data_IF_865274371602
#
_entry.id   IF_865274371602
#
_cell.length_a   1.000
_cell.length_b   1.000
_cell.length_c   1.000
_cell.angle_alpha   90.00
_cell.angle_beta   90.00
_cell.angle_gamma   90.00
#
_symmetry.space_group_name_H-M   'P 1'
#
loop_
_entity.id
_entity.type
_entity.pdbx_description
1 polymer ?
#
# COMPACT_ATOMS: atom_id res chain seq x y z
N UNK A 1 -21.75 24.37 0.55
CA UNK A 1 -21.66 23.30 -0.59
C UNK A 1 -20.76 24.07 -1.31
N UNK A 2 -19.47 23.81 -1.54
CA UNK A 2 -18.60 24.19 -2.67
C UNK A 2 -18.51 23.64 -3.77
N UNK A 3 -19.23 24.55 -4.41
CA UNK A 3 -18.99 24.12 -6.41
C UNK A 3 -17.49 24.27 -6.10
N UNK A 4 -16.82 23.38 -6.70
CA UNK A 4 -15.74 23.22 -7.25
C UNK A 4 -15.86 23.25 -8.57
N UNK A 5 -15.93 24.64 -9.46
CA UNK A 5 -16.23 25.01 -10.69
C UNK A 5 -14.84 24.43 -11.38
N UNK A 6 -13.89 23.65 -12.36
CA UNK A 6 -13.10 23.29 -13.12
C UNK A 6 -13.20 23.96 -14.04
N UNK A 7 -11.50 24.39 -13.79
CA UNK A 7 -11.38 25.77 -15.41
C UNK A 7 -11.50 25.25 -16.46
N UNK A 8 -12.70 26.06 -17.41
CA UNK A 8 -12.35 24.98 -18.59
C UNK A 8 -11.39 25.44 -19.71
N UNK A 9 -11.33 24.63 -20.25
CA UNK A 9 -9.95 24.20 -21.29
C UNK A 9 -9.67 25.56 -21.69
N UNK A 10 -9.12 26.51 -21.49
CA UNK A 10 -8.92 27.73 -22.36
C UNK A 10 -8.24 27.43 -23.66
N UNK A 11 -8.77 27.22 -24.89
CA UNK A 11 -7.97 27.19 -25.97
C UNK A 11 -7.55 28.34 -26.22
N UNK A 12 -6.57 28.62 -25.78
CA UNK A 12 -5.44 29.89 -26.07
C UNK A 12 -4.88 30.14 -27.69
N UNK A 13 -5.12 30.78 -28.61
CA UNK A 13 -4.42 30.53 -30.07
C UNK A 13 -2.94 31.26 -29.32
N UNK A 14 -2.32 30.80 -30.28
CA UNK A 14 -0.90 31.09 -30.32
C UNK A 14 0.00 32.14 -30.32
N UNK A 15 -0.72 33.41 -31.23
CA UNK A 15 -1.01 35.04 -31.00
C UNK A 15 -1.58 35.69 -29.63
N UNK A 16 -2.01 34.47 -28.94
CA UNK A 16 -2.95 35.51 -27.49
C UNK A 16 -2.01 35.20 -26.39
N UNK A 17 -1.33 34.68 -26.61
CA UNK A 17 -0.09 34.40 -25.78
C UNK A 17 0.60 35.70 -24.63
N UNK A 18 -0.09 35.99 -23.76
CA UNK A 18 0.73 37.67 -23.24
C UNK A 18 2.27 37.44 -22.77
N UNK A 19 2.68 38.72 -23.51
CA UNK A 19 4.45 38.85 -23.84
C UNK A 19 5.14 39.02 -22.52
N UNK A 20 4.45 38.72 -21.54
CA UNK A 20 4.99 38.65 -19.82
C UNK A 20 5.24 37.19 -19.46
N UNK A 21 4.48 36.54 -20.38
CA UNK A 21 4.74 34.53 -20.19
C UNK A 21 5.58 34.41 -21.17
N UNK A 22 5.54 35.21 -22.71
CA UNK A 22 6.86 34.82 -23.55
C UNK A 22 8.02 35.03 -22.63
N UNK A 23 8.39 35.91 -22.08
CA UNK A 23 9.87 36.47 -21.80
C UNK A 23 10.06 35.31 -20.25
N UNK A 24 9.14 34.65 -20.28
CA UNK A 24 9.31 33.15 -19.30
C UNK A 24 9.45 31.96 -19.51
N UNK A 25 9.40 31.52 -21.03
CA UNK A 25 9.64 30.42 -21.51
C UNK A 25 11.30 30.29 -22.03
N UNK A 26 11.40 29.24 -21.32
CA UNK A 26 12.62 28.73 -21.16
C UNK A 26 13.46 28.68 -19.99
N UNK A 27 13.32 30.00 -19.19
CA UNK A 27 13.54 30.16 -17.78
C UNK A 27 12.59 28.95 -16.70
N UNK A 28 11.01 28.92 -16.79
CA UNK A 28 10.36 27.84 -16.40
C UNK A 28 10.13 26.87 -17.22
N UNK A 29 9.70 25.88 -16.08
CA UNK A 29 9.27 24.62 -16.79
C UNK A 29 7.91 25.22 -17.47
N UNK A 30 7.48 24.73 -18.35
CA UNK A 30 6.21 24.76 -19.63
C UNK A 30 5.15 24.17 -18.57
N UNK A 31 5.18 23.48 -18.05
CA UNK A 31 4.12 22.83 -16.90
C UNK A 31 3.54 23.89 -15.27
N UNK A 32 4.94 24.76 -15.17
CA UNK A 32 4.96 25.30 -13.79
C UNK A 32 4.02 26.70 -14.20
N UNK A 33 4.57 27.09 -15.96
CA UNK A 33 4.22 28.33 -16.17
C UNK A 33 2.42 28.15 -16.51
N UNK A 34 2.22 26.92 -17.18
CA UNK A 34 1.06 26.11 -17.51
C UNK A 34 0.32 26.12 -16.16
N UNK A 35 0.27 26.07 -15.00
CA UNK A 35 -0.13 25.96 -13.84
C UNK A 35 -0.69 27.44 -12.88
N UNK A 36 0.39 28.56 -13.24
CA UNK A 36 0.46 29.50 -12.60
C UNK A 36 -0.45 30.71 -13.87
N UNK A 37 -0.79 30.29 -15.22
CA UNK A 37 -0.52 31.56 -16.13
C UNK A 37 -2.24 31.16 -16.59
N UNK A 38 -2.72 29.10 -16.51
CA UNK A 38 -3.87 28.95 -16.94
C UNK A 38 -4.19 28.79 -18.57
N UNK A 39 -2.73 29.20 -18.82
CA UNK A 39 -2.69 28.38 -20.73
C UNK A 39 -1.89 27.15 -20.99
N UNK A 40 -2.54 26.55 -21.72
CA UNK A 40 -2.17 25.23 -22.00
C UNK A 40 -0.35 24.80 -22.35
N UNK A 41 0.21 23.84 -21.26
CA UNK A 41 1.62 23.47 -21.66
C UNK A 41 1.94 23.29 -22.90
N UNK A 42 0.65 22.70 -23.99
CA UNK A 42 1.13 22.65 -25.32
C UNK A 42 1.08 23.77 -25.98
N UNK A 43 0.17 25.09 -25.72
CA UNK A 43 0.76 26.10 -26.34
C UNK A 43 1.72 26.96 -25.97
N UNK A 44 2.35 26.53 -25.22
CA UNK A 44 3.54 27.44 -24.49
C UNK A 44 4.42 26.61 -25.02
N UNK A 45 4.29 25.42 -24.98
CA UNK A 45 5.68 24.57 -26.29
C UNK A 45 5.70 24.96 -27.10
N UNK A 46 4.83 25.29 -27.97
CA UNK A 46 4.21 25.36 -29.60
C UNK A 46 4.93 26.99 -29.64
N UNK A 47 4.62 28.07 -28.98
CA UNK A 47 5.01 29.72 -29.16
C UNK A 47 6.52 29.99 -28.60
N UNK A 48 7.20 28.74 -27.60
CA UNK A 48 8.51 28.41 -27.48
C UNK A 48 9.73 27.91 -28.37
N UNK A 49 9.18 26.88 -28.83
CA UNK A 49 9.23 26.71 -30.45
C UNK A 49 9.40 27.32 -31.78
N UNK A 50 8.21 27.65 -31.81
CA UNK A 50 8.27 29.07 -32.82
C UNK A 50 9.39 30.28 -32.57
N UNK A 51 9.55 30.58 -31.48
CA UNK A 51 10.70 31.00 -31.17
C UNK A 51 12.03 30.89 -31.02
N UNK A 52 12.19 29.71 -31.24
CA UNK A 52 13.57 29.14 -31.14
C UNK A 52 14.21 28.91 -29.81
N UNK A 53 13.27 29.06 -28.13
CA UNK A 53 13.83 29.00 -27.06
C UNK A 53 13.73 27.39 -26.79
N UNK A 54 14.77 27.46 -26.24
CA UNK A 54 15.13 25.83 -25.74
C UNK A 54 14.57 25.21 -24.74
N UNK A 55 13.82 24.12 -24.68
CA UNK A 55 13.38 23.45 -23.36
C UNK A 55 14.33 23.99 -21.88
N UNK A 56 13.30 24.33 -21.19
CA UNK A 56 13.96 24.67 -19.80
C UNK A 56 14.97 23.18 -19.05
N UNK A 57 15.78 23.52 -19.11
CA UNK A 57 16.39 22.15 -18.66
C UNK A 57 16.70 22.38 -17.10
N UNK A 58 16.37 21.31 -16.11
CA UNK A 58 16.83 21.39 -14.96
C UNK A 58 18.07 21.00 -14.48
N UNK A 59 18.54 22.10 -14.39
CA UNK A 59 20.73 21.77 -13.86
C UNK A 59 21.32 22.45 -14.87
N UNK A 60 20.56 23.50 -15.71
CA UNK A 60 21.30 24.85 -16.01
C UNK A 60 20.66 25.66 -15.20
N UNK A 61 21.94 26.74 -14.71
CA UNK A 61 21.77 27.73 -13.44
C UNK A 61 22.24 29.20 -13.78
N UNK A 62 21.40 29.93 -13.98
CA UNK A 62 21.90 31.07 -14.33
C UNK A 62 23.51 31.49 -13.49
N UNK A 63 24.35 32.17 -14.01
CA UNK A 63 25.91 32.18 -13.35
C UNK A 63 25.82 33.48 -12.31
N UNK A 64 24.70 34.35 -12.56
CA UNK A 64 24.03 35.44 -11.42
C UNK A 64 23.69 34.53 -10.09
N UNK A 65 23.10 33.32 -10.86
CA UNK A 65 21.96 32.45 -9.52
C UNK A 65 23.40 32.12 -8.89
N UNK A 66 24.12 31.31 -9.35
CA UNK A 66 25.44 30.66 -8.52
C UNK A 66 25.75 31.65 -7.95
N UNK A 67 26.88 32.98 -8.46
CA UNK A 67 27.39 33.68 -7.40
C UNK A 67 26.79 33.86 -6.43
N UNK A 68 24.95 34.37 -6.26
CA UNK A 68 24.23 34.20 -5.07
C UNK A 68 23.97 33.28 -4.07
N UNK A 69 23.88 31.95 -4.21
CA UNK A 69 24.08 30.79 -3.52
C UNK A 69 24.97 31.35 -2.60
N UNK A 70 25.00 30.83 -1.19
CA UNK A 70 25.52 31.26 0.06
C UNK A 70 26.22 32.42 0.39
N UNK A 71 25.52 33.16 -0.61
CA UNK A 71 25.27 34.93 -0.03
C UNK A 71 24.28 35.53 0.15
N UNK A 72 23.02 35.04 -0.49
CA UNK A 72 21.83 35.23 -0.21
C UNK A 72 20.77 34.19 0.57
N UNK A 73 19.60 34.02 1.07
CA UNK A 73 18.83 32.96 1.61
C UNK A 73 18.64 32.65 0.31
N UNK A 74 18.66 30.83 0.26
CA UNK A 74 18.24 30.12 -0.63
C UNK A 74 16.83 30.40 -0.68
N UNK A 75 15.95 30.98 0.04
CA UNK A 75 14.72 31.41 -0.16
C UNK A 75 14.50 32.58 -1.32
N UNK A 76 15.05 33.41 -1.10
CA UNK A 76 15.25 34.84 -1.75
C UNK A 76 16.07 34.71 -3.28
N UNK A 77 17.09 34.08 -3.34
CA UNK A 77 17.41 33.18 -4.54
C UNK A 77 16.06 32.59 -5.25
N UNK A 78 15.58 31.71 -4.89
CA UNK A 78 14.21 30.77 -4.96
C UNK A 78 13.40 32.16 -5.72
N UNK A 79 13.30 32.68 -4.88
CA UNK A 79 12.17 34.12 -5.29
C UNK A 79 12.22 34.54 -6.66
N UNK A 80 14.14 35.71 -6.51
CA UNK A 80 14.58 36.07 -7.81
C UNK A 80 14.51 35.57 -8.78
N UNK A 81 14.76 34.07 -8.74
CA UNK A 81 15.36 33.86 -10.19
C UNK A 81 14.12 32.85 -10.36
N UNK A 82 12.98 32.50 -9.72
CA UNK A 82 11.67 31.33 -10.08
C UNK A 82 11.93 30.40 -10.12
N UNK A 83 13.21 30.02 -9.26
CA UNK A 83 13.41 28.81 -8.39
C UNK A 83 12.80 27.85 -6.72
N UNK A 84 11.85 26.77 -7.13
CA UNK A 84 11.83 26.45 -5.87
C UNK A 84 12.81 26.40 -4.76
N UNK A 85 12.53 26.75 -3.35
CA UNK A 85 13.22 26.69 -2.48
C UNK A 85 14.38 25.36 -2.17
N UNK A 86 13.76 24.20 -1.77
CA UNK A 86 14.27 23.14 -1.94
C UNK A 86 15.47 22.80 -3.76
N UNK A 87 14.78 23.39 -4.61
CA UNK A 87 15.75 23.03 -5.86
C UNK A 87 16.94 23.88 -5.70
N UNK A 88 17.09 25.37 -5.15
CA UNK A 88 18.12 26.16 -4.55
C UNK A 88 19.14 24.93 -3.35
N UNK A 89 18.48 24.79 -2.49
CA UNK A 89 18.73 24.21 -1.38
C UNK A 89 19.62 22.87 -1.95
N UNK A 90 19.37 22.63 -2.84
CA UNK A 90 19.68 20.81 -3.50
C UNK A 90 20.97 21.22 -4.24
N UNK A 91 20.74 22.16 -4.83
CA UNK A 91 22.13 23.12 -5.49
C UNK A 91 23.26 23.42 -4.84
N UNK A 92 22.76 24.19 -4.09
CA UNK A 92 23.76 24.66 -3.11
C UNK A 92 24.57 23.52 -2.26
N UNK A 93 23.69 22.28 -2.13
CA UNK A 93 23.87 21.24 -1.23
C UNK A 93 24.94 20.40 -2.22
N UNK A 94 24.67 20.13 -3.57
CA UNK A 94 25.21 19.45 -5.12
C UNK A 94 26.93 20.63 -5.09
N UNK A 95 26.38 21.92 -5.14
CA UNK A 95 27.82 22.80 -4.94
C UNK A 95 28.67 22.68 -3.57
N UNK A 96 28.53 21.98 -2.77
CA UNK A 96 29.33 22.37 -1.58
C UNK A 96 29.28 23.33 -0.91
N UNK A 97 28.31 24.25 -1.15
CA UNK A 97 28.26 25.92 -0.72
C UNK A 97 27.72 26.23 0.41
N UNK A 98 28.42 26.59 1.54
CA UNK A 98 27.65 26.95 2.98
C UNK A 98 26.29 27.55 2.84
N UNK A 99 25.05 27.52 2.92
CA UNK A 99 24.53 28.32 3.82
C UNK A 99 24.80 29.18 4.87
N UNK A 100 24.70 30.84 4.04
CA UNK A 100 25.83 31.63 5.45
C UNK A 100 24.31 31.96 6.31
N UNK A 101 23.12 32.17 5.59
CA UNK A 101 22.09 31.89 6.42
C UNK A 101 21.08 31.70 7.14
N UNK A 102 21.44 30.95 8.06
CA UNK A 102 20.34 30.14 9.04
C UNK A 102 19.07 30.66 8.66
N UNK A 103 17.89 29.92 8.56
CA UNK A 103 16.63 30.65 8.41
C UNK A 103 16.06 30.94 9.25
N UNK A 104 16.40 32.85 9.37
CA UNK A 104 15.57 33.19 10.14
C UNK A 104 14.03 32.52 10.72
N UNK A 105 13.86 31.53 11.41
CA UNK A 105 12.69 31.08 11.19
C UNK A 105 11.45 32.15 12.02
N UNK A 106 11.23 32.94 11.33
CA UNK A 106 10.01 33.79 11.05
C UNK A 106 8.58 32.43 11.37
N UNK A 107 9.05 32.75 13.24
CA UNK A 107 7.60 31.96 13.91
C UNK A 107 6.43 31.79 12.79
N UNK A 108 6.33 30.59 12.29
CA UNK A 108 5.15 30.49 11.13
C UNK A 108 3.99 30.80 11.91
N UNK A 109 2.90 31.97 12.11
CA UNK A 109 1.80 31.83 12.41
C UNK A 109 1.20 30.42 12.39
N UNK A 110 1.95 29.23 11.67
CA UNK A 110 0.99 27.81 12.56
C UNK A 110 0.66 27.84 13.79
N UNK A 111 -0.96 27.84 14.28
CA UNK A 111 -0.95 27.29 15.85
C UNK A 111 0.15 26.51 16.36
N UNK A 112 0.76 26.49 17.25
CA UNK A 112 1.78 25.55 17.68
C UNK A 112 0.83 24.59 18.10
N UNK A 113 0.95 23.72 17.02
CA UNK A 113 0.88 21.76 17.91
C UNK A 113 1.65 21.47 19.07
N UNK A 114 0.62 22.00 20.03
CA UNK A 114 1.16 22.27 21.57
C UNK A 114 2.63 21.06 21.23
N UNK A 115 3.54 21.68 22.29
CA UNK A 115 4.53 21.08 22.25
C UNK A 115 4.40 19.71 22.94
N UNK A 116 4.62 18.26 21.89
CA UNK A 116 3.79 17.08 22.81
C UNK A 116 4.60 17.25 24.24
N UNK A 117 3.54 17.45 25.06
CA UNK A 117 4.15 16.89 26.14
C UNK A 117 4.76 15.75 26.60
N UNK A 118 6.08 15.29 26.55
CA UNK A 118 6.95 14.46 26.79
C UNK A 118 6.29 13.45 27.64
N UNK A 119 4.99 12.65 26.97
CA UNK A 119 4.89 11.66 28.00
C UNK A 119 6.03 10.28 28.65
N UNK A 120 6.66 10.47 29.84
CA UNK A 120 7.35 9.48 30.16
C UNK A 120 7.14 8.37 30.44
N UNK A 121 7.83 7.33 29.52
CA UNK A 121 6.89 6.35 29.49
C UNK A 121 7.10 5.18 30.98
N UNK A 122 5.79 4.94 31.42
CA UNK A 122 6.17 4.26 32.68
C UNK A 122 6.88 3.07 32.88
N UNK A 123 7.47 3.27 33.94
CA UNK A 123 8.53 2.09 34.19
C UNK A 123 8.16 0.95 34.26
N UNK A 124 6.95 0.33 34.34
CA UNK A 124 6.39 -1.13 33.99
C UNK A 124 6.46 -1.18 32.15
N UNK A 125 6.43 -0.26 31.55
CA UNK A 125 6.42 -0.11 29.85
C UNK A 125 8.33 -0.37 30.04
N UNK A 126 8.80 0.32 30.30
CA UNK A 126 10.80 0.27 29.89
C UNK A 126 10.75 -1.00 30.46
N UNK A 127 10.43 -1.80 31.44
CA UNK A 127 10.87 -3.03 31.99
C UNK A 127 10.50 -4.25 31.05
N UNK A 128 9.60 -3.79 30.23
CA UNK A 128 9.05 -5.31 29.08
C UNK A 128 9.33 -4.65 27.75
N UNK A 129 10.26 -3.46 27.72
CA UNK A 129 11.04 -3.15 26.27
C UNK A 129 11.71 -4.32 26.16
N UNK A 130 11.83 -4.80 24.94
CA UNK A 130 12.74 -6.29 24.58
C UNK A 130 12.39 -7.42 24.99
N UNK A 131 11.66 -7.52 25.73
CA UNK A 131 10.99 -8.57 26.39
C UNK A 131 9.30 -9.16 25.37
N UNK A 132 8.79 -8.36 25.40
CA UNK A 132 7.69 -8.20 24.44
C UNK A 132 7.35 -7.61 23.34
N UNK A 133 7.37 -7.65 22.18
CA UNK A 133 6.84 -7.09 20.87
C UNK A 133 6.65 -5.28 21.79
N UNK A 134 7.63 -4.81 20.25
CA UNK A 134 6.84 -3.28 20.06
C UNK A 134 4.88 -3.07 19.42
N UNK A 135 4.99 -4.20 18.85
CA UNK A 135 3.53 -3.89 18.53
C UNK A 135 2.51 -4.26 19.65
N UNK A 136 2.60 -5.09 20.50
CA UNK A 136 1.88 -5.43 21.44
C UNK A 136 1.78 -4.51 22.48
N UNK A 137 2.95 -4.01 23.18
CA UNK A 137 3.20 -2.64 23.67
C UNK A 137 2.36 -1.74 23.50
N UNK A 138 2.12 -1.24 21.83
CA UNK A 138 1.99 -0.15 21.41
C UNK A 138 0.18 -0.21 21.65
N UNK A 139 -0.41 -1.49 21.35
CA UNK A 139 -1.69 -2.21 21.12
C UNK A 139 -2.28 -2.02 23.30
N UNK A 140 -1.64 -2.67 23.78
CA UNK A 140 -1.62 -2.25 25.60
C UNK A 140 -1.77 -0.78 26.01
N UNK A 141 -0.68 0.15 25.84
CA UNK A 141 -0.42 0.82 26.33
C UNK A 141 -0.54 1.96 25.37
N UNK A 142 -1.10 1.72 24.36
CA UNK A 142 -1.52 2.90 23.56
C UNK A 142 -1.16 3.93 23.24
N UNK A 143 0.61 3.59 23.32
CA UNK A 143 1.93 5.02 22.14
C UNK A 143 1.83 4.45 20.51
N UNK A 144 2.09 5.03 20.35
CA UNK A 144 2.54 4.82 18.67
C UNK A 144 3.72 4.27 18.51
N UNK A 145 3.78 2.87 17.69
CA UNK A 145 4.90 1.88 17.47
C UNK A 145 6.39 2.56 16.87
N UNK A 146 5.52 3.58 16.54
CA UNK A 146 7.25 4.83 16.11
C UNK A 146 8.04 5.14 17.41
N UNK A 147 7.18 5.33 18.41
CA UNK A 147 7.54 6.35 19.49
C UNK A 147 8.35 4.95 20.37
N UNK A 148 7.63 4.16 20.72
CA UNK A 148 8.24 2.59 21.43
C UNK A 148 9.58 2.43 20.57
N UNK A 149 9.81 2.04 19.28
CA UNK A 149 10.99 1.78 18.30
C UNK A 149 12.07 3.07 19.07
N UNK A 150 11.87 4.15 19.44
CA UNK A 150 12.38 5.30 19.07
C UNK A 150 13.05 5.04 20.21
N UNK A 151 12.21 5.10 21.79
CA UNK A 151 12.29 4.84 22.86
C UNK A 151 13.06 3.65 22.83
N UNK A 152 13.00 2.53 22.79
CA UNK A 152 13.66 1.08 22.88
C UNK A 152 15.32 1.26 21.87
N UNK A 153 15.58 2.19 21.19
CA UNK A 153 16.76 2.36 20.03
C UNK A 153 17.30 3.62 21.01
N UNK A 154 16.82 4.29 21.98
CA UNK A 154 17.55 5.35 23.00
C UNK A 154 18.17 4.48 24.01
N UNK A 155 17.50 3.45 24.26
CA UNK A 155 18.11 2.70 25.44
C UNK A 155 18.95 1.70 25.62
N UNK A 156 19.35 1.19 23.87
CA UNK A 156 20.62 0.46 23.45
C UNK A 156 19.21 -1.06 23.48
N UNK A 157 18.24 -1.10 23.64
CA UNK A 157 17.83 -2.32 23.76
C UNK A 157 17.38 -2.76 22.34
N UNK A 158 17.69 -4.25 22.12
CA UNK A 158 17.21 -4.80 20.60
C UNK A 158 15.93 -5.24 20.68
N UNK A 159 15.27 -5.28 19.37
CA UNK A 159 14.00 -6.12 19.13
C UNK A 159 13.99 -7.29 19.41
N UNK A 160 13.22 -7.43 20.25
CA UNK A 160 12.35 -8.83 20.04
C UNK A 160 12.21 -9.05 18.54
N UNK A 161 12.49 -10.39 17.98
CA UNK A 161 12.63 -11.40 16.64
C UNK A 161 11.71 -11.67 17.01
N UNK A 162 9.80 -11.11 16.88
CA UNK A 162 9.17 -11.69 16.57
C UNK A 162 8.87 -12.39 15.01
N UNK A 163 8.80 -13.78 14.87
CA UNK A 163 8.60 -14.20 13.53
C UNK A 163 7.41 -13.59 13.04
N UNK A 164 7.36 -12.86 11.60
CA UNK A 164 6.30 -12.38 10.98
C UNK A 164 5.49 -12.75 10.70
N UNK A 165 5.49 -14.41 10.25
CA UNK A 165 4.89 -15.21 9.71
C UNK A 165 5.10 -16.46 10.71
N UNK A 166 3.51 -16.88 10.77
CA UNK A 166 3.51 -18.08 11.50
C UNK A 166 4.03 -19.65 10.59
N UNK A 167 4.78 -20.11 11.18
CA UNK A 167 5.45 -21.27 10.56
C UNK A 167 4.44 -22.43 9.99
N UNK A 168 3.65 -22.79 10.44
CA UNK A 168 2.69 -23.22 9.78
C UNK A 168 2.44 -23.19 8.01
N UNK A 169 2.03 -21.46 8.43
CA UNK A 169 1.90 -20.88 6.92
C UNK A 169 2.81 -21.34 5.96
N UNK A 170 4.29 -20.94 6.36
CA UNK A 170 5.80 -20.95 6.01
C UNK A 170 6.01 -22.42 5.02
N UNK A 171 5.57 -23.46 6.13
CA UNK A 171 5.85 -24.92 5.91
C UNK A 171 4.33 -25.08 4.49
N UNK A 172 3.05 -24.54 4.33
CA UNK A 172 2.21 -24.77 3.23
C UNK A 172 2.81 -23.80 1.92
N UNK A 173 3.20 -22.64 2.05
CA UNK A 173 3.40 -22.21 0.74
C UNK A 173 4.20 -23.06 0.03
N UNK A 174 3.64 -22.77 -1.43
CA UNK A 174 3.89 -23.93 -2.50
C UNK A 174 3.20 -25.08 -2.72
N UNK A 175 2.57 -25.77 -1.64
CA UNK A 175 2.36 -26.54 -1.51
C UNK A 175 0.74 -26.61 -1.89
N UNK A 176 0.15 -25.50 -1.27
CA UNK A 176 -1.36 -25.10 -1.08
C UNK A 176 -1.49 -23.95 -1.69
N UNK A 177 -2.47 -23.71 -2.67
CA UNK A 177 -2.94 -22.42 -3.36
C UNK A 177 -2.76 -21.22 -2.61
N UNK A 178 -2.86 -20.37 -2.82
CA UNK A 178 -2.46 -19.01 -2.04
C UNK A 178 -3.26 -18.36 -1.60
N UNK A 179 -4.73 -18.87 -2.30
CA UNK A 179 -6.04 -18.10 -1.92
C UNK A 179 -6.51 -19.05 -0.68
N UNK A 180 -6.36 -20.91 -0.86
CA UNK A 180 -6.91 -21.04 0.97
C UNK A 180 -6.00 -20.64 1.88
N UNK A 181 -4.59 -20.69 1.59
CA UNK A 181 -3.41 -19.49 2.86
C UNK A 181 -4.27 -18.37 2.93
N UNK A 182 -4.19 -17.10 2.20
CA UNK A 182 -5.44 -16.54 2.51
C UNK A 182 -6.33 -16.58 3.30
N UNK A 183 -7.53 -17.81 3.06
CA UNK A 183 -8.74 -17.78 3.80
C UNK A 183 -8.40 -18.30 5.24
N UNK A 184 -7.45 -19.16 5.02
CA UNK A 184 -6.82 -19.87 6.20
C UNK A 184 -6.20 -18.97 7.09
N UNK A 185 -5.58 -18.00 7.14
CA UNK A 185 -4.16 -17.40 8.10
C UNK A 185 -4.64 -15.57 7.81
N UNK A 186 -5.72 -14.75 6.79
CA UNK A 186 -6.09 -13.67 6.69
C UNK A 186 -4.99 -12.90 6.17
N UNK A 187 -3.88 -13.44 5.75
CA UNK A 187 -2.79 -12.58 4.89
C UNK A 187 -3.46 -12.37 3.34
N UNK A 188 -2.73 -11.14 2.96
CA UNK A 188 -3.57 -10.95 1.79
C UNK A 188 -2.69 -11.60 0.62
N UNK A 189 -3.35 -11.75 -0.49
CA UNK A 189 -2.31 -12.78 -1.76
C UNK A 189 -1.01 -12.00 -2.05
N UNK A 190 -1.26 -10.84 -2.01
CA UNK A 190 -0.04 -10.11 -2.50
C UNK A 190 1.37 -10.30 -1.47
N UNK A 191 0.94 -10.30 -0.09
CA UNK A 191 1.66 -10.80 0.81
C UNK A 191 2.50 -12.38 0.65
N UNK A 192 1.74 -12.64 0.40
CA UNK A 192 1.93 -14.47 0.19
C UNK A 192 2.62 -14.63 -1.23
N UNK A 193 2.73 -13.60 -2.12
CA UNK A 193 3.14 -13.67 -3.46
C UNK A 193 4.47 -13.44 -3.22
N UNK A 194 5.08 -12.26 -2.71
CA UNK A 194 6.30 -10.75 -1.98
C UNK A 194 7.07 -12.06 -1.11
N UNK A 195 6.41 -13.04 -0.67
CA UNK A 195 7.22 -14.06 0.56
C UNK A 195 7.27 -15.09 -0.06
N UNK A 196 6.55 -15.84 -0.81
CA UNK A 196 7.03 -17.21 -2.17
C UNK A 196 8.02 -16.73 -2.94
N UNK A 197 8.07 -15.34 -3.13
CA UNK A 197 9.49 -14.64 -4.25
C UNK A 197 10.44 -14.72 -3.44
N UNK A 198 10.43 -14.20 -2.48
CA UNK A 198 11.52 -14.11 -1.21
C UNK A 198 12.30 -14.94 -0.76
N UNK A 199 11.23 -16.62 -0.41
CA UNK A 199 11.71 -17.90 -0.19
C UNK A 199 12.26 -18.55 -1.67
N UNK A 200 12.25 -17.97 -2.42
CA UNK A 200 12.62 -18.66 -4.06
C UNK A 200 11.47 -19.98 -4.73
N UNK A 201 10.64 -19.58 -3.38
CA UNK A 201 9.41 -20.94 -3.71
C UNK A 201 8.19 -20.64 -5.22
N UNK A 202 8.23 -21.83 -5.88
CA UNK A 202 7.30 -21.57 -7.22
C UNK A 202 6.13 -21.61 -6.73
N UNK A 203 5.17 -20.90 -7.57
CA UNK A 203 3.52 -20.63 -7.12
C UNK A 203 3.02 -21.98 -7.11
N UNK A 204 2.44 -22.77 -6.30
CA UNK A 204 1.61 -24.09 -6.50
C UNK A 204 1.08 -23.49 -7.87
N UNK A 205 1.07 -24.98 -8.59
CA UNK A 205 0.18 -25.15 -9.80
C UNK A 205 -0.79 -26.26 -9.82
N UNK A 206 -1.69 -25.78 -10.90
CA UNK A 206 -3.01 -26.62 -10.75
C UNK A 206 -2.04 -28.25 -11.10
N UNK A 207 -2.70 -28.80 -10.85
CA UNK A 207 -2.01 -30.39 -11.15
C UNK A 207 -3.28 -30.99 -11.78
N UNK A 208 -3.41 -31.27 -13.35
CA UNK A 208 -4.35 -31.77 -13.57
C UNK A 208 -3.45 -33.63 -13.17
N UNK A 209 -4.85 -34.53 -12.49
CA UNK A 209 -4.73 -35.97 -12.46
C UNK A 209 -5.58 -36.25 -13.61
N UNK A 210 -4.83 -37.90 -14.06
CA UNK A 210 -5.64 -38.64 -14.50
C UNK A 210 -7.16 -38.41 -14.87
N UNK A 211 -8.02 -38.43 -13.11
CA UNK A 211 -9.42 -38.35 -13.10
C UNK A 211 -10.01 -37.63 -13.61
N UNK A 212 -9.31 -35.97 -13.40
CA UNK A 212 -10.14 -34.62 -13.91
C UNK A 212 -9.57 -34.35 -15.10
N UNK A 213 -8.20 -34.79 -15.67
CA UNK A 213 -8.72 -34.79 -17.40
C UNK A 213 -9.68 -36.18 -17.85
N UNK A 214 -10.01 -37.39 -17.33
CA UNK A 214 -11.33 -38.20 -17.80
C UNK A 214 -12.82 -37.26 -17.96
N UNK A 215 -11.73 -36.21 -16.93
CA UNK A 215 -13.62 -35.47 -17.12
C UNK A 215 -14.10 -34.58 -18.23
N UNK A 216 -12.39 -33.79 -18.86
CA UNK A 216 -12.53 -32.93 -20.60
C UNK A 216 -13.44 -33.59 -21.26
N UNK A 217 -14.44 -33.18 -22.45
CA UNK A 217 -14.93 -33.85 -23.20
C UNK A 217 -16.08 -34.57 -22.96
N UNK A 218 -16.23 -35.06 -21.83
CA UNK A 218 -17.52 -35.96 -21.49
C UNK A 218 -18.15 -34.80 -20.74
N UNK A 219 -17.75 -33.59 -20.13
CA UNK A 219 -18.79 -32.81 -19.77
C UNK A 219 -18.54 -31.38 -20.05
N UNK A 220 -19.52 -30.30 -20.21
CA UNK A 220 -19.18 -29.02 -20.48
C UNK A 220 -18.09 -28.20 -19.34
N UNK A 221 -17.08 -27.46 -20.09
CA UNK A 221 -15.82 -26.78 -19.57
C UNK A 221 -16.12 -26.26 -18.31
N UNK A 222 -17.11 -25.27 -18.35
CA UNK A 222 -17.83 -24.78 -17.25
C UNK A 222 -17.54 -25.76 -16.20
N UNK A 223 -18.49 -26.66 -16.37
CA UNK A 223 -19.34 -27.79 -14.84
C UNK A 223 -18.19 -28.29 -14.86
N UNK A 224 -16.95 -28.66 -15.47
CA UNK A 224 -15.65 -29.17 -14.72
C UNK A 224 -15.28 -28.29 -13.98
N UNK A 225 -15.17 -27.18 -14.57
CA UNK A 225 -14.45 -26.00 -13.59
C UNK A 225 -15.31 -25.62 -12.37
N UNK A 226 -16.47 -25.82 -12.36
CA UNK A 226 -17.14 -26.01 -10.99
C UNK A 226 -16.81 -26.98 -10.52
N UNK A 227 -16.81 -28.08 -11.03
CA UNK A 227 -16.98 -29.84 -10.18
C UNK A 227 -15.54 -29.28 -9.22
N UNK A 228 -14.47 -28.78 -9.81
CA UNK A 228 -12.99 -28.69 -9.38
C UNK A 228 -13.00 -27.90 -8.45
N UNK A 229 -13.91 -26.82 -8.34
CA UNK A 229 -13.68 -26.29 -7.45
C UNK A 229 -12.91 -24.80 -7.81
N UNK A 230 -13.19 -23.54 -7.06
CA UNK A 230 -12.15 -22.25 -7.58
C UNK A 230 -10.87 -22.00 -7.86
N UNK A 231 -9.93 -23.39 -7.70
CA UNK A 231 -8.72 -23.44 -8.15
C UNK A 231 -8.63 -23.37 -10.01
N UNK A 232 -9.82 -23.81 -10.58
CA UNK A 232 -10.23 -24.48 -12.05
C UNK A 232 -11.05 -23.49 -12.33
N UNK A 233 -10.84 -22.53 -13.29
CA UNK A 233 -11.70 -21.38 -14.70
C UNK A 233 -11.83 -22.10 -15.92
N UNK A 234 -12.57 -21.97 -16.16
CA UNK A 234 -13.37 -22.13 -17.59
C UNK A 234 -12.14 -22.41 -18.53
N UNK A 235 -11.69 -20.84 -18.61
CA UNK A 235 -10.62 -20.43 -19.76
C UNK A 235 -9.37 -21.55 -19.28
N UNK A 236 -9.00 -22.27 -17.98
CA UNK A 236 -7.80 -23.46 -18.03
C UNK A 236 -7.95 -24.77 -18.38
N UNK A 237 -9.33 -24.89 -17.75
CA UNK A 237 -9.97 -26.23 -18.90
C UNK A 237 -9.95 -26.17 -19.63
N UNK A 238 -10.44 -25.15 -20.93
CA UNK A 238 -10.52 -25.57 -22.26
C UNK A 238 -9.30 -25.40 -23.01
N UNK A 239 -8.03 -24.33 -21.95
CA UNK A 239 -6.71 -24.63 -22.48
C UNK A 239 -6.35 -26.23 -22.65
N UNK A 240 -6.71 -26.45 -20.88
CA UNK A 240 -5.79 -27.98 -20.76
C UNK A 240 -6.80 -28.70 -22.50
N UNK A 241 -7.92 -28.89 -22.17
CA UNK A 241 -8.50 -29.84 -23.21
C UNK A 241 -7.85 -29.69 -24.54
N UNK A 242 -8.03 -28.41 -24.92
CA UNK A 242 -7.05 -28.00 -26.44
C UNK A 242 -5.96 -28.57 -26.82
N UNK A 243 -5.12 -28.33 -25.51
CA UNK A 243 -3.78 -28.70 -25.72
C UNK A 243 -3.88 -30.39 -25.48
N UNK A 244 -4.72 -31.19 -24.93
CA UNK A 244 -4.54 -32.16 -25.31
C UNK A 244 -5.39 -32.98 -26.40
N UNK A 245 -5.75 -32.16 -27.67
CA UNK A 245 -6.55 -32.54 -28.70
C UNK A 245 -7.91 -32.97 -28.24
N UNK A 246 -8.54 -33.12 -27.15
CA UNK A 246 -10.06 -33.34 -26.99
C UNK A 246 -11.43 -32.27 -27.06
N UNK A 247 -12.05 -32.97 -27.77
CA UNK A 247 -12.76 -32.14 -28.57
C UNK A 247 -13.95 -31.51 -27.55
N UNK A 248 -14.80 -30.46 -27.42
CA UNK A 248 -15.60 -29.89 -26.66
C UNK A 248 -16.60 -30.64 -26.84
N UNK A 249 -17.36 -31.18 -25.72
CA UNK A 249 -18.44 -31.16 -24.66
C UNK A 249 -19.56 -30.36 -25.24
N UNK A 250 -20.42 -30.42 -26.05
CA UNK A 250 -21.11 -29.48 -26.73
C UNK A 250 -22.75 -29.11 -25.43
N UNK A 251 -22.89 -30.42 -24.81
CA UNK A 251 -23.88 -30.79 -23.70
C UNK A 251 -25.37 -30.19 -24.51
N UNK A 252 -26.51 -30.76 -23.72
CA UNK A 252 -27.70 -30.31 -24.06
C UNK A 252 -28.16 -29.15 -24.67
N UNK A 253 -28.96 -28.91 -26.02
CA UNK A 253 -29.14 -27.63 -26.66
C UNK A 253 -29.79 -26.60 -25.50
N UNK A 254 -31.08 -27.01 -24.30
CA UNK A 254 -31.40 -26.08 -23.86
C UNK A 254 -30.77 -25.38 -22.56
N UNK A 255 -29.32 -25.41 -22.36
CA UNK A 255 -28.36 -25.21 -21.45
C UNK A 255 -28.11 -26.15 -20.09
N UNK A 256 -29.35 -26.32 -20.00
CA UNK A 256 -29.18 -27.96 -18.94
C UNK A 256 -27.69 -28.18 -18.35
N UNK A 257 -27.56 -28.48 -17.25
CA UNK A 257 -26.16 -28.89 -16.91
C UNK A 257 -25.77 -30.59 -17.62
N UNK A 258 -25.02 -30.94 -17.01
CA UNK A 258 -24.65 -32.29 -18.16
C UNK A 258 -25.07 -33.30 -17.19
N UNK A 259 -25.95 -34.60 -17.50
CA UNK A 259 -26.08 -35.77 -16.80
C UNK A 259 -25.10 -36.19 -15.63
N UNK A 260 -24.16 -36.71 -16.14
CA UNK A 260 -22.78 -36.43 -15.12
C UNK A 260 -21.85 -35.39 -14.29
N UNK A 261 -22.81 -34.40 -14.69
CA UNK A 261 -21.93 -32.78 -13.44
C UNK A 261 -22.94 -33.46 -12.45
N UNK A 262 -24.40 -33.56 -12.44
CA UNK A 262 -25.58 -33.65 -11.65
C UNK A 262 -25.16 -34.74 -10.88
N UNK A 263 -24.63 -35.88 -11.40
CA UNK A 263 -24.13 -37.18 -10.83
C UNK A 263 -22.97 -37.14 -9.31
N UNK A 264 -22.43 -36.38 -10.05
CA UNK A 264 -20.86 -36.32 -9.56
C UNK A 264 -20.98 -35.08 -8.50
N UNK A 265 -21.78 -33.80 -8.64
CA UNK A 265 -22.35 -33.47 -7.93
C UNK A 265 -22.63 -33.08 -6.67
N UNK A 266 -23.77 -34.56 -6.50
CA UNK A 266 -24.29 -35.03 -5.46
C UNK A 266 -23.17 -35.60 -4.37
N UNK A 267 -22.62 -36.30 -5.02
CA UNK A 267 -21.99 -37.50 -4.07
C UNK A 267 -20.42 -36.04 -3.38
N UNK A 268 -19.92 -34.81 -4.23
CA UNK A 268 -19.51 -34.34 -3.33
C UNK A 268 -20.45 -33.44 -2.47
N UNK A 269 -21.15 -33.41 -2.15
CA UNK A 269 -22.26 -32.73 -1.22
C UNK A 269 -22.33 -33.86 -0.04
N UNK A 270 -22.14 -35.11 -0.21
CA UNK A 270 -22.74 -36.13 0.53
C UNK A 270 -21.33 -36.50 1.61
N UNK A 271 -20.15 -36.27 0.83
CA UNK A 271 -18.78 -36.17 1.52
C UNK A 271 -18.56 -35.09 2.14
N UNK A 272 -18.89 -33.48 1.93
CA UNK A 272 -19.01 -32.35 2.51
C UNK A 272 -19.78 -32.58 4.33
N UNK A 273 -20.73 -33.36 3.94
CA UNK A 273 -21.41 -33.62 4.94
C UNK A 273 -21.17 -34.59 6.18
N UNK A 274 -20.68 -35.60 5.73
CA UNK A 274 -19.67 -36.56 7.00
C UNK A 274 -18.29 -35.96 7.18
N UNK A 275 -17.98 -35.00 6.82
CA UNK A 275 -16.26 -34.23 7.01
C UNK A 275 -16.92 -33.29 8.57
N UNK A 276 -18.03 -33.02 9.03
CA UNK A 276 -18.52 -32.17 10.14
C UNK A 276 -18.82 -32.84 11.29
N UNK A 277 -17.43 -32.94 12.67
CA UNK A 277 -17.34 -33.71 13.86
C UNK A 277 -18.57 -32.86 13.93
N UNK A 278 -19.29 -33.57 14.17
CA UNK A 278 -20.75 -32.86 15.46
C UNK A 278 -20.23 -32.88 17.05
N UNK A 279 -20.08 -31.69 17.09
CA UNK A 279 -19.67 -31.42 18.56
C UNK A 279 -19.39 -29.50 18.43
N UNK A 280 -20.51 -28.76 18.54
CA UNK A 280 -20.78 -28.11 18.95
C UNK A 280 -20.56 -27.67 20.95
N UNK A 281 -19.81 -27.21 21.24
CA UNK A 281 -19.38 -26.55 23.13
C UNK A 281 -19.76 -24.67 22.38
N UNK A 282 -21.27 -25.09 23.15
CA UNK A 282 -21.97 -23.50 23.25
C UNK A 282 -21.26 -22.56 23.97
N UNK A 283 -20.67 -21.63 23.32
CA UNK A 283 -20.17 -20.31 23.75
C UNK A 283 -21.11 -19.27 24.19
N UNK A 284 -21.89 -19.21 25.54
CA UNK A 284 -22.22 -18.24 25.97
C UNK A 284 -22.07 -17.56 26.62
N UNK A 285 -21.77 -16.22 25.81
CA UNK A 285 -21.27 -14.89 26.18
C UNK A 285 -21.72 -14.53 27.45
N UNK A 286 -21.33 -14.70 28.30
CA UNK A 286 -22.01 -13.81 29.75
C UNK A 286 -20.88 -12.60 29.54
N UNK A 287 -22.09 -11.46 29.45
CA UNK A 287 -21.55 -10.09 29.45
C UNK A 287 -21.92 -9.22 30.48
N UNK A 288 -21.53 -8.73 31.04
CA UNK A 288 -22.07 -7.87 32.25
C UNK A 288 -22.42 -7.58 33.32
N UNK A 289 -22.01 -7.76 34.80
CA UNK A 289 -21.89 -6.42 35.23
C UNK A 289 -21.30 -6.29 36.62
N UNK A 290 -20.19 -5.72 36.83
CA UNK A 290 -19.66 -5.18 37.88
C UNK A 290 -20.75 -4.36 39.05
N UNK A 291 -20.75 -4.96 40.23
CA UNK A 291 -20.67 -4.10 41.41
C UNK A 291 -20.11 -3.69 41.84
N UNK A 292 -19.73 -2.30 42.11
CA UNK A 292 -19.35 -1.22 43.43
C UNK A 292 -18.74 -2.15 44.91
N UNK A 293 -17.78 -1.67 45.20
CA UNK A 293 -16.87 -1.30 46.18
C UNK A 293 -18.26 -0.67 47.38
N UNK A 294 -17.91 -1.28 48.98
CA UNK A 294 -18.29 -0.50 49.82
C UNK A 294 -16.69 -1.34 50.91
N UNK A 295 -16.11 0.19 51.51
CA UNK A 295 -15.14 0.05 52.41
C UNK A 295 -15.16 -0.73 53.47
N UNK A 296 -14.28 -0.89 54.32
CA UNK A 296 -14.22 -0.53 56.17
C UNK A 296 -13.87 -1.88 56.56
N UNK A 297 -12.87 -2.02 57.29
CA UNK A 297 -12.81 -2.55 58.62
C UNK A 297 -12.58 -4.28 58.57
N UNK A 298 -11.83 -4.96 59.46
CA UNK A 298 -10.72 -4.65 60.67
C UNK A 298 -9.84 -5.79 60.59
N UNK A 299 -8.47 -5.65 60.86
CA UNK A 299 -7.79 -5.77 62.33
C UNK A 299 -7.80 -7.48 62.78
N UNK A 300 -6.25 -7.84 63.02
CA UNK A 300 -6.07 -8.87 64.08
C UNK A 300 -5.84 -9.99 63.33
N UNK A 301 -5.26 -11.01 63.79
CA UNK A 301 -4.75 -12.12 63.90
C UNK A 301 -3.41 -12.49 63.80
N UNK A 302 -2.13 -12.24 64.45
CA UNK A 302 -1.59 -12.85 65.43
C UNK A 302 -2.12 -14.56 66.11
N UNK A 303 -1.64 -15.38 65.70
CA UNK A 303 -1.13 -16.57 66.33
C UNK A 303 0.03 -17.31 65.64
#
# INVERSE_FOLDING_TARGET
>A
MSELTKPKSSSHKLDEIPEAVIQQLGKRSDRDLSAECGISAYFLKQKRLALGIDQFKRGEYPEEMLQLLGKVTDREVGERFGYHIASVCALRKKLGVASTVKPATLPTLTPSIKKREIVNLPQELVSQLGVRSDQDLSTEFGFTLHYLKKERKARGILSVNVPKYPEEMLSLLGKVADRDLVARFGYSSTTLSVLRKKLGIKRHHKVWTAERIALLGKIKDSEVAALLGGAFTKGSVSQCRRSLGIPICRGPRNGAPTALFLSLSRDLTTEKMEALPSTQPGWTRQSTQLPLVPSSEANSLQA
#
